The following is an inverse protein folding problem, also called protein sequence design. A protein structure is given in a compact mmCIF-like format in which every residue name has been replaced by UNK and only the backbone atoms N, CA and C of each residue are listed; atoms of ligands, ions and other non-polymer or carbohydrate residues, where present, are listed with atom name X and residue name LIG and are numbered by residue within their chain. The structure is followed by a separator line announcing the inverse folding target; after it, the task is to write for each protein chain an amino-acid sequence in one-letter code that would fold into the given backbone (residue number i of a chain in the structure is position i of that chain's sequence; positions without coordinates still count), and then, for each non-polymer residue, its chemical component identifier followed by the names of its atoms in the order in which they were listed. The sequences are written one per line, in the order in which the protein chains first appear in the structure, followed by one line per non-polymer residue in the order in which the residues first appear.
data_IF_261032387838
#
_entry.id   IF_261032387838
#
_cell.length_a   1.000
_cell.length_b   1.000
_cell.length_c   1.000
_cell.angle_alpha   90.00
_cell.angle_beta   90.00
_cell.angle_gamma   90.00
#
_symmetry.space_group_name_H-M   'P 1'
#
loop_
_entity.id
_entity.type
_entity.pdbx_description
1 polymer ?
#
# COMPACT_ATOMS: atom_id res chain seq x y z
N UNK A 1 -3.69 -28.09 -12.65
CA UNK A 1 -3.21 -27.08 -12.50
C UNK A 1 -2.36 -26.66 -11.28
N UNK A 2 -1.19 -25.98 -11.36
CA UNK A 2 -0.62 -25.25 -10.24
C UNK A 2 -1.01 -24.04 -9.79
N UNK A 3 -1.71 -23.80 -8.71
CA UNK A 3 -2.28 -22.64 -8.24
C UNK A 3 -1.18 -21.82 -7.43
N UNK A 4 -0.94 -20.71 -7.55
CA UNK A 4 -0.02 -19.72 -6.32
C UNK A 4 -1.17 -19.41 -5.43
N UNK A 5 -1.11 -19.23 -4.50
CA UNK A 5 -1.43 -18.86 -3.61
C UNK A 5 -0.36 -17.21 -2.98
N UNK A 6 -1.43 -16.50 -2.82
CA UNK A 6 -0.69 -15.14 -2.22
C UNK A 6 -0.65 -15.18 -0.63
N UNK A 7 0.65 -14.49 -0.08
CA UNK A 7 0.43 -14.60 1.10
C UNK A 7 1.30 -13.08 1.58
N UNK A 8 0.81 -12.70 2.58
CA UNK A 8 1.67 -11.21 3.09
C UNK A 8 3.08 -11.81 4.37
N UNK A 9 3.88 -10.57 4.34
CA UNK A 9 4.96 -10.79 5.24
C UNK A 9 5.66 -9.82 5.83
N UNK A 10 5.04 -9.21 7.39
CA UNK A 10 5.89 -8.19 7.93
C UNK A 10 7.73 -8.76 8.23
N UNK A 11 8.55 -8.22 7.81
CA UNK A 11 10.01 -8.16 8.13
C UNK A 11 10.29 -7.42 9.32
N UNK A 12 10.89 -7.63 10.82
CA UNK A 12 11.74 -7.17 11.35
C UNK A 12 13.27 -6.70 10.83
N UNK A 13 13.48 -5.90 10.20
CA UNK A 13 15.17 -5.20 9.90
C UNK A 13 16.49 -5.51 10.48
N UNK A 14 16.99 -6.13 10.65
CA UNK A 14 17.94 -6.41 12.00
C UNK A 14 19.44 -5.44 11.79
N UNK A 15 19.14 -4.52 10.63
CA UNK A 15 19.92 -3.54 11.19
C UNK A 15 21.54 -3.85 9.96
N UNK A 16 21.44 -5.36 9.67
CA UNK A 16 22.61 -5.56 8.89
C UNK A 16 22.31 -6.09 7.57
N UNK A 17 21.10 -5.84 7.12
CA UNK A 17 20.86 -6.18 5.81
C UNK A 17 19.96 -7.56 5.99
N UNK A 18 19.85 -8.11 6.60
CA UNK A 18 19.12 -9.34 7.13
C UNK A 18 17.17 -8.69 7.74
N UNK A 19 17.18 -9.75 7.68
CA UNK A 19 15.89 -9.76 9.06
C UNK A 19 15.22 -10.95 9.22
N UNK A 20 13.73 -10.70 10.18
CA UNK A 20 13.05 -11.82 10.32
C UNK A 20 11.51 -11.37 9.99
N UNK A 21 10.92 -12.49 9.96
CA UNK A 21 9.82 -12.74 9.78
C UNK A 21 8.87 -12.58 11.03
N UNK A 22 8.22 -11.57 11.44
CA UNK A 22 7.49 -10.94 12.43
C UNK A 22 5.85 -11.22 12.39
N UNK A 23 5.12 -11.37 11.22
CA UNK A 23 3.95 -11.14 11.18
C UNK A 23 3.75 -12.08 9.77
N UNK A 24 2.24 -13.06 9.24
CA UNK A 24 2.28 -13.55 8.10
C UNK A 24 1.08 -13.76 8.05
N UNK A 25 0.59 -14.02 6.78
CA UNK A 25 -0.90 -13.94 6.25
C UNK A 25 -0.98 -14.80 5.07
N UNK A 26 -1.52 -15.78 4.89
CA UNK A 26 -1.78 -15.94 3.60
C UNK A 26 -3.28 -16.77 3.12
N UNK A 27 -3.63 -15.66 1.89
CA UNK A 27 -5.22 -16.30 0.98
C UNK A 27 -5.40 -17.72 1.81
N UNK A 28 -4.65 -18.32 1.25
CA UNK A 28 -4.85 -20.60 1.52
C UNK A 28 -5.53 -20.47 3.20
N UNK A 29 -5.79 -19.99 3.82
CA UNK A 29 -6.10 -20.44 5.43
C UNK A 29 -7.94 -19.53 5.21
N UNK A 30 -7.88 -18.69 4.31
CA UNK A 30 -9.32 -18.01 4.42
C UNK A 30 -10.43 -17.95 3.09
N UNK A 31 -10.41 -19.43 2.79
CA UNK A 31 -10.97 -20.04 1.29
C UNK A 31 -12.38 -20.56 2.16
N UNK A 32 -13.16 -20.61 1.10
CA UNK A 32 -14.53 -20.87 0.86
C UNK A 32 -14.70 -21.26 -0.45
N UNK A 33 -15.59 -22.61 -0.58
CA UNK A 33 -16.84 -23.38 -1.87
C UNK A 33 -17.94 -23.97 -1.21
N UNK A 34 -18.22 -23.96 -2.49
CA UNK A 34 -19.87 -24.72 -2.41
C UNK A 34 -19.81 -26.08 -3.28
N UNK A 35 -18.90 -26.35 -3.88
CA UNK A 35 -18.66 -27.49 -4.47
C UNK A 35 -18.45 -28.21 -4.30
N UNK A 36 -17.41 -29.11 -2.91
CA UNK A 36 -17.62 -30.59 -2.50
C UNK A 36 -17.87 -30.39 -0.97
N UNK A 37 -19.06 -31.07 -0.63
CA UNK A 37 -19.41 -30.86 0.32
C UNK A 37 -18.67 -31.87 1.68
N UNK A 38 -17.78 -32.66 0.71
CA UNK A 38 -16.81 -33.27 1.77
C UNK A 38 -15.67 -32.59 2.70
N UNK A 39 -15.08 -31.67 1.90
CA UNK A 39 -14.43 -30.61 2.10
C UNK A 39 -14.33 -30.04 3.15
N UNK A 40 -13.37 -29.52 4.25
CA UNK A 40 -13.49 -28.74 5.55
C UNK A 40 -14.50 -27.62 5.33
N UNK A 41 -13.67 -26.24 4.10
CA UNK A 41 -13.82 -25.10 3.90
C UNK A 41 -15.53 -25.59 2.74
N UNK A 42 -16.41 -26.35 2.97
CA UNK A 42 -17.53 -26.20 2.50
C UNK A 42 -18.30 -25.37 2.81
N UNK A 43 -19.08 -24.47 2.44
CA UNK A 43 -19.96 -23.35 2.51
C UNK A 43 -20.74 -22.75 1.60
N UNK A 44 -21.85 -21.82 2.12
CA UNK A 44 -22.37 -20.86 0.41
C UNK A 44 -21.36 -20.15 0.85
N UNK A 45 -21.43 -19.71 -0.35
CA UNK A 45 -20.52 -18.29 -0.53
C UNK A 45 -21.27 -16.97 -0.31
N UNK A 46 -22.23 -16.95 -0.64
CA UNK A 46 -22.90 -15.60 -0.14
C UNK A 46 -23.12 -15.23 0.74
N UNK A 47 -23.05 -16.38 1.95
CA UNK A 47 -23.21 -16.16 3.57
C UNK A 47 -21.72 -15.50 4.00
N UNK A 48 -20.56 -15.71 3.36
CA UNK A 48 -19.15 -15.71 3.53
C UNK A 48 -18.60 -14.47 2.94
N UNK A 49 -19.14 -13.61 2.54
CA UNK A 49 -18.14 -12.27 2.13
C UNK A 49 -16.93 -12.25 2.71
N UNK A 50 -16.77 -12.37 3.92
CA UNK A 50 -15.26 -12.39 4.43
C UNK A 50 -14.29 -13.58 4.37
N UNK A 51 -15.12 -14.42 2.87
CA UNK A 51 -14.06 -15.53 3.06
C UNK A 51 -13.98 -15.32 1.32
N UNK A 52 -12.54 -15.68 0.81
CA UNK A 52 -12.33 -15.84 -0.80
C UNK A 52 -12.91 -17.50 -1.62
N UNK A 53 -13.68 -17.43 -2.58
CA UNK A 53 -14.05 -18.44 -3.12
C UNK A 53 -13.19 -19.38 -4.12
N UNK A 54 -12.83 -20.07 -3.67
CA UNK A 54 -11.11 -21.10 -4.58
C UNK A 54 -11.64 -21.71 -5.46
N UNK A 55 -13.17 -21.38 -5.81
CA UNK A 55 -13.56 -21.74 -7.75
C UNK A 55 -14.03 -20.14 -8.09
N UNK A 56 -13.13 -19.37 -7.98
CA UNK A 56 -13.55 -18.04 -8.60
C UNK A 56 -12.38 -17.65 -9.38
N UNK A 57 -12.61 -17.51 -10.10
CA UNK A 57 -11.62 -16.97 -11.67
C UNK A 57 -10.81 -18.18 -12.27
N UNK A 58 -10.06 -18.14 -13.02
CA UNK A 58 -9.58 -18.85 -14.24
C UNK A 58 -8.03 -19.16 -13.77
N UNK A 59 -7.67 -20.13 -12.37
CA UNK A 59 -6.09 -20.41 -12.14
C UNK A 59 -5.96 -21.09 -13.11
N UNK A 60 -4.58 -20.88 -13.66
CA UNK A 60 -4.04 -21.75 -14.94
C UNK A 60 -3.96 -21.06 -16.31
N UNK A 61 -4.98 -19.58 -16.33
CA UNK A 61 -5.64 -19.22 -17.77
C UNK A 61 -5.11 -18.41 -18.07
N UNK A 62 -4.32 -17.53 -17.06
CA UNK A 62 -3.37 -15.91 -17.01
C UNK A 62 -2.06 -16.05 -17.50
N UNK A 63 -1.55 -15.31 -18.10
CA UNK A 63 -0.34 -14.87 -18.49
C UNK A 63 0.28 -14.52 -17.17
N UNK A 64 0.34 -14.66 -16.15
CA UNK A 64 1.47 -14.59 -15.23
C UNK A 64 2.94 -13.99 -15.77
N UNK A 65 3.80 -12.92 -14.74
CA UNK A 65 4.97 -12.78 -15.35
C UNK A 65 5.76 -14.27 -15.66
N UNK A 66 6.59 -13.68 -16.82
CA UNK A 66 7.25 -14.98 -17.37
C UNK A 66 6.86 -15.63 -17.90
N UNK A 67 4.73 -15.37 -18.59
CA UNK A 67 4.22 -16.53 -18.89
C UNK A 67 3.93 -17.64 -17.97
N UNK A 68 3.98 -17.44 -16.58
CA UNK A 68 3.41 -18.67 -15.67
C UNK A 68 1.76 -18.63 -15.78
N UNK A 69 1.40 -19.55 -15.42
CA UNK A 69 0.21 -20.43 -15.60
C UNK A 69 -0.48 -20.09 -13.88
N UNK A 70 0.29 -20.18 -13.15
CA UNK A 70 -0.07 -20.66 -11.61
C UNK A 70 -0.66 -19.24 -10.77
N UNK A 71 -0.86 -18.16 -12.04
CA UNK A 71 -1.18 -16.68 -11.03
C UNK A 71 -2.71 -16.64 -11.15
N UNK A 72 -3.14 -16.37 -9.98
CA UNK A 72 -4.77 -16.63 -9.41
C UNK A 72 -4.94 -15.26 -9.04
N UNK A 73 -4.82 -14.30 -8.19
CA UNK A 73 -5.05 -13.67 -7.45
C UNK A 73 -4.38 -12.15 -7.92
N UNK A 74 -2.92 -12.46 -8.51
CA UNK A 74 -2.11 -10.92 -9.19
C UNK A 74 -1.93 -9.86 -7.88
N UNK A 75 -1.87 -10.13 -6.64
CA UNK A 75 -1.76 -8.71 -6.02
C UNK A 75 -0.73 -8.17 -6.33
N UNK A 76 -1.07 -6.82 -6.58
CA UNK A 76 -0.26 -5.47 -7.35
C UNK A 76 -0.50 -4.62 -6.53
N UNK A 77 -0.76 -4.31 -5.24
CA UNK A 77 -0.79 -3.23 -4.30
C UNK A 77 -1.00 -4.18 -2.61
N UNK A 78 -0.36 -3.32 -1.72
CA UNK A 78 -0.01 -3.21 -0.71
C UNK A 78 -0.38 -1.83 -0.20
N UNK A 79 -1.03 -1.04 1.04
CA UNK A 79 -0.85 -0.39 1.67
C UNK A 79 -1.50 -0.32 3.49
N UNK A 80 -0.84 0.24 4.53
CA UNK A 80 -0.98 -0.28 5.68
C UNK A 80 -1.44 1.67 5.91
N UNK A 81 -2.56 0.72 6.93
CA UNK A 81 -3.12 2.02 7.80
C UNK A 81 -3.12 2.22 9.30
N UNK A 82 -2.01 2.76 9.55
CA UNK A 82 -1.38 3.11 11.10
C UNK A 82 -2.42 3.11 12.14
N UNK A 83 -3.60 3.97 11.97
CA UNK A 83 -4.38 4.28 12.43
C UNK A 83 -5.26 3.09 13.05
N UNK A 84 -5.76 2.42 12.17
CA UNK A 84 -6.63 1.28 12.68
C UNK A 84 -6.52 -0.15 12.72
N UNK A 85 -4.68 -0.05 12.39
CA UNK A 85 -3.75 -1.50 11.81
C UNK A 85 -4.02 -2.48 11.18
N UNK A 86 -4.70 -2.25 9.77
CA UNK A 86 -4.86 -3.06 8.76
C UNK A 86 -3.95 -2.38 7.46
N UNK A 87 -4.59 -3.80 6.64
CA UNK A 87 -3.58 -3.34 5.17
C UNK A 87 -4.81 -3.85 4.40
N UNK A 88 -4.71 -2.84 3.01
CA UNK A 88 -5.23 -3.39 2.05
C UNK A 88 -4.17 -3.80 1.06
N UNK A 89 -4.89 -4.42 0.33
CA UNK A 89 -4.26 -5.19 -0.95
C UNK A 89 -4.91 -5.28 -2.24
N UNK A 90 -4.73 -5.29 -3.49
CA UNK A 90 -5.39 -5.11 -4.87
C UNK A 90 -5.08 -6.44 -5.23
N UNK A 91 -6.20 -7.65 -5.72
CA UNK A 91 -5.94 -8.28 -6.79
C UNK A 91 -6.15 -7.91 -8.38
N UNK A 92 -5.24 -7.81 -8.92
CA UNK A 92 -5.50 -7.55 -10.66
C UNK A 92 -6.83 -8.57 -11.28
N UNK A 93 -6.55 -9.82 -11.02
CA UNK A 93 -7.43 -10.61 -11.72
C UNK A 93 -8.74 -11.02 -11.10
N UNK A 94 -8.85 -10.58 -9.89
CA UNK A 94 -10.08 -10.57 -9.51
C UNK A 94 -11.19 -9.61 -8.85
N UNK A 95 -10.44 -8.39 -9.99
CA UNK A 95 -11.09 -7.01 -9.95
C UNK A 95 -11.61 -6.83 -8.96
N UNK A 96 -10.65 -6.76 -7.61
CA UNK A 96 -11.35 -6.58 -6.45
C UNK A 96 -10.01 -5.88 -5.63
N UNK A 97 -10.32 -5.27 -4.18
CA UNK A 97 -9.52 -4.95 -3.13
C UNK A 97 -10.01 -5.70 -1.96
N UNK A 98 -8.98 -5.76 -1.04
CA UNK A 98 -9.55 -6.83 0.14
C UNK A 98 -8.32 -6.03 1.09
N UNK A 99 -9.53 -5.41 2.54
CA UNK A 99 -8.77 -5.72 3.80
C UNK A 99 -9.02 -6.35 4.79
N UNK A 100 -7.23 -6.55 5.40
CA UNK A 100 -7.32 -7.23 6.52
C UNK A 100 -7.33 -6.99 7.69
N UNK A 101 -6.79 -7.27 8.85
CA UNK A 101 -6.65 -7.15 10.22
C UNK A 101 -5.27 -7.15 10.86
N UNK A 102 -4.47 -6.21 10.40
CA UNK A 102 -2.94 -6.50 10.94
C UNK A 102 -2.81 -6.40 12.50
N UNK A 103 -3.50 -6.33 13.14
CA UNK A 103 -3.29 -6.30 14.92
C UNK A 103 -3.35 -7.29 15.14
N UNK A 104 -3.84 -8.78 14.47
CA UNK A 104 -3.34 -9.81 14.46
C UNK A 104 -2.28 -10.47 14.98
N UNK A 105 -1.53 -11.83 15.80
CA UNK A 105 -1.08 -12.70 16.15
C UNK A 105 -0.83 -13.23 14.50
N UNK A 106 0.19 -13.72 14.43
CA UNK A 106 0.27 -14.83 12.54
C UNK A 106 -0.53 -15.97 12.97
N UNK A 107 -0.71 -16.23 14.39
CA UNK A 107 -1.75 -17.37 14.63
C UNK A 107 -2.85 -17.16 14.33
N UNK A 108 -3.58 -15.82 14.73
CA UNK A 108 -4.54 -15.02 15.06
C UNK A 108 -4.74 -15.17 13.34
N UNK A 109 -4.05 -14.32 12.31
CA UNK A 109 -4.22 -14.32 10.85
C UNK A 109 -4.45 -15.47 9.77
N UNK A 110 -3.87 -16.36 10.41
CA UNK A 110 -4.40 -18.19 10.27
C UNK A 110 -5.33 -18.67 10.53
N UNK A 111 -6.83 -17.81 10.95
CA UNK A 111 -7.76 -18.52 12.11
C UNK A 111 -8.95 -16.99 11.34
N UNK A 112 -10.14 -17.62 11.97
CA UNK A 112 -11.46 -17.17 11.48
C UNK A 112 -11.72 -16.11 13.01
N UNK A 113 -10.73 -15.69 13.70
CA UNK A 113 -11.19 -15.50 14.88
C UNK A 113 -9.79 -14.44 15.46
N UNK A 114 -9.81 -13.38 16.38
CA UNK A 114 -8.86 -12.90 16.91
C UNK A 114 -8.56 -11.31 16.21
N UNK A 115 -7.62 -10.72 16.85
CA UNK A 115 -7.61 -9.64 16.54
C UNK A 115 -8.26 -8.25 16.88
N UNK A 116 -8.18 -7.31 16.49
CA UNK A 116 -9.09 -6.19 16.79
C UNK A 116 -10.31 -6.04 16.46
N UNK A 117 -10.82 -6.50 15.39
CA UNK A 117 -11.92 -6.70 14.58
C UNK A 117 -12.28 -7.86 14.64
N UNK A 118 -12.18 -8.83 15.20
CA UNK A 118 -12.18 -10.43 15.72
C UNK A 118 -12.60 -11.35 14.90
N UNK A 119 -11.90 -11.10 13.63
CA UNK A 119 -12.22 -12.20 12.47
C UNK A 119 -10.82 -12.72 11.94
N UNK A 120 -10.14 -12.60 13.12
CA UNK A 120 -8.84 -13.40 12.20
C UNK A 120 -8.32 -12.68 11.07
N UNK A 121 -7.87 -13.62 10.18
CA UNK A 121 -6.98 -12.93 8.98
C UNK A 121 -8.27 -12.84 7.87
N UNK A 122 -9.42 -13.13 8.02
CA UNK A 122 -10.65 -13.02 6.90
C UNK A 122 -10.61 -11.94 6.42
N UNK A 123 -11.18 -11.23 5.43
CA UNK A 123 -11.30 -10.00 5.11
C UNK A 123 -12.62 -9.12 6.40
N UNK A 124 -12.24 -7.81 6.28
CA UNK A 124 -12.66 -7.16 6.84
C UNK A 124 -13.61 -6.54 6.09
N UNK A 125 -13.08 -6.33 4.57
CA UNK A 125 -13.41 -5.11 3.55
C UNK A 125 -13.17 -6.13 2.45
N UNK A 126 -14.31 -6.26 1.46
CA UNK A 126 -13.81 -6.79 -0.37
C UNK A 126 -14.18 -5.02 -1.09
N UNK A 127 -14.09 -5.14 -2.21
CA UNK A 127 -14.89 -4.03 -3.33
C UNK A 127 -14.61 -4.08 -4.79
N UNK A 128 -14.81 -4.37 -5.30
CA UNK A 128 -14.79 -4.17 -6.88
C UNK A 128 -15.68 -4.92 -7.75
N UNK A 129 -15.48 -6.47 -7.29
CA UNK A 129 -16.36 -7.54 -8.57
C UNK A 129 -17.09 -8.19 -7.09
N UNK A 130 -18.48 -7.97 -7.03
CA UNK A 130 -19.33 -8.55 -5.78
C UNK A 130 -20.21 -10.15 -6.50
N UNK A 131 -19.83 -10.56 -7.84
CA UNK A 131 -19.80 -11.41 -8.15
C UNK A 131 -19.29 -12.64 -7.69
N UNK A 132 -17.83 -12.44 -7.66
CA UNK A 132 -16.72 -13.38 -6.65
C UNK A 132 -17.02 -13.79 -5.36
N UNK A 133 -18.27 -13.02 -4.51
CA UNK A 133 -19.62 -13.62 -3.48
C UNK A 133 -20.45 -13.89 -3.60
N UNK A 134 -20.70 -13.95 -4.64
CA UNK A 134 -22.04 -14.38 -5.17
C UNK A 134 -22.95 -13.60 -4.66
N UNK A 135 -22.95 -12.13 -4.41
CA UNK A 135 -23.71 -10.81 -4.33
C UNK A 135 -23.81 -9.96 -5.18
N UNK A 136 -23.54 -10.11 -6.27
CA UNK A 136 -23.69 -9.53 -8.26
C UNK A 136 -23.67 -10.00 -9.16
N UNK A 137 -23.34 -9.69 -10.14
CA UNK A 137 -23.34 -9.85 -11.48
C UNK A 137 -22.28 -9.32 -12.20
N UNK A 138 -22.29 -9.97 -13.33
CA UNK A 138 -20.70 -8.77 -13.44
C UNK A 138 -21.10 -7.49 -14.25
N UNK A 139 -22.23 -7.48 -14.49
CA UNK A 139 -22.92 -5.80 -14.45
C UNK A 139 -22.48 -4.53 -13.17
N UNK A 140 -22.43 -5.37 -11.86
CA UNK A 140 -21.84 -4.92 -10.64
C UNK A 140 -20.49 -4.77 -10.74
N UNK A 141 -19.91 -4.97 -11.66
CA UNK A 141 -18.25 -4.46 -11.55
C UNK A 141 -17.96 -3.41 -11.74
N UNK A 142 -17.36 -2.74 -10.63
CA UNK A 142 -16.70 -1.40 -10.79
C UNK A 142 -15.34 -1.35 -10.86
N UNK A 143 -14.11 -2.09 -11.03
CA UNK A 143 -13.02 -2.42 -10.93
C UNK A 143 -12.70 -3.36 -11.96
N UNK A 144 -11.24 -2.75 -12.83
CA UNK A 144 -10.98 -4.36 -13.63
C UNK A 144 -9.78 -3.65 -13.85
N UNK A 145 -8.83 -4.62 -13.80
CA UNK A 145 -7.42 -5.02 -14.01
C UNK A 145 -6.90 -3.64 -12.48
N UNK A 146 -6.67 -3.48 -11.88
CA UNK A 146 -6.81 -1.97 -11.39
C UNK A 146 -5.18 -2.30 -10.76
N UNK A 147 -4.35 -0.77 -10.27
CA UNK A 147 -3.71 -1.17 -9.76
C UNK A 147 -3.73 0.15 -8.40
N UNK A 148 -2.44 -0.37 -7.50
CA UNK A 148 -1.90 1.03 -6.61
C UNK A 148 -3.14 1.45 -5.56
N UNK A 149 -4.06 0.51 -5.36
CA UNK A 149 -5.07 0.84 -4.11
C UNK A 149 -3.77 1.51 -2.45
N UNK A 150 -4.39 2.38 -2.44
CA UNK A 150 -4.07 3.33 -0.91
C UNK A 150 -4.84 3.89 -0.58
N UNK A 151 -4.79 4.16 0.87
CA UNK A 151 -5.84 5.10 2.05
C UNK A 151 -4.93 6.54 1.27
N UNK A 152 -6.03 7.44 1.19
CA UNK A 152 -5.41 8.52 1.19
C UNK A 152 -4.91 9.00 2.70
N UNK A 153 -3.65 9.38 2.73
CA UNK A 153 -3.25 10.12 4.10
C UNK A 153 -4.46 10.96 4.96
N UNK A 154 -4.61 10.79 6.42
CA UNK A 154 -5.31 11.98 7.48
C UNK A 154 -4.84 13.31 7.06
N UNK A 155 -5.11 14.17 6.50
CA UNK A 155 -4.91 15.30 6.71
C UNK A 155 -4.78 16.02 5.67
N UNK A 156 -4.99 15.03 5.03
CA UNK A 156 -5.50 15.01 3.30
C UNK A 156 -6.54 15.39 2.90
N UNK A 157 -6.98 16.37 1.51
CA UNK A 157 -8.16 16.31 0.97
C UNK A 157 -8.69 15.04 0.87
N UNK A 158 -9.84 14.55 1.57
CA UNK A 158 -10.05 12.88 1.53
C UNK A 158 -9.71 12.22 2.23
N UNK A 159 -9.13 12.69 3.34
CA UNK A 159 -8.01 11.41 4.18
C UNK A 159 -8.82 10.56 4.36
N UNK A 160 -8.90 9.34 5.06
CA UNK A 160 -9.23 7.95 5.00
C UNK A 160 -10.19 7.28 3.86
N UNK A 161 -10.25 7.88 2.94
CA UNK A 161 -11.17 7.62 1.52
C UNK A 161 -9.96 6.37 0.82
N UNK A 162 -10.17 5.71 0.15
CA UNK A 162 -9.38 5.09 -0.82
C UNK A 162 -9.28 5.62 -2.13
N UNK A 163 -7.89 5.33 -2.83
CA UNK A 163 -8.00 5.62 -4.21
C UNK A 163 -6.79 4.64 -4.61
N UNK A 164 -7.37 4.37 -5.72
CA UNK A 164 -6.47 3.95 -7.04
C UNK A 164 -6.06 4.03 -8.54
N UNK A 165 -5.65 3.32 -9.48
CA UNK A 165 -5.12 3.62 -10.91
C UNK A 165 -6.31 2.15 -11.27
N UNK A 166 -7.37 2.83 -11.79
CA UNK A 166 -8.41 1.56 -12.69
C UNK A 166 -8.53 1.45 -14.14
N UNK A 167 -7.20 0.64 -14.11
CA UNK A 167 -7.12 0.57 -15.52
C UNK A 167 -7.93 -0.26 -17.34
N UNK A 168 -8.69 -0.97 -16.99
CA UNK A 168 -9.67 -1.16 -18.12
C UNK A 168 -10.97 -0.33 -17.84
N UNK A 169 -10.94 0.63 -17.11
CA UNK A 169 -11.56 1.75 -17.36
C UNK A 169 -10.47 3.08 -17.24
N UNK A 170 -9.51 3.04 -17.72
CA UNK A 170 -8.34 3.98 -17.81
C UNK A 170 -8.38 5.30 -17.15
N UNK A 171 -8.53 5.37 -15.59
CA UNK A 171 -9.00 6.25 -14.63
C UNK A 171 -8.48 6.52 -13.63
N UNK A 172 -8.26 6.92 -12.64
CA UNK A 172 -8.06 7.33 -11.07
C UNK A 172 -9.60 7.26 -10.62
N UNK A 173 -9.72 6.39 -9.67
CA UNK A 173 -11.11 6.81 -8.88
C UNK A 173 -10.70 6.68 -7.38
N UNK A 174 -11.58 7.50 -6.65
CA UNK A 174 -11.42 7.79 -4.99
C UNK A 174 -12.98 7.38 -4.81
N UNK A 175 -13.01 6.69 -4.00
CA UNK A 175 -14.30 6.03 -3.41
C UNK A 175 -14.19 6.33 -1.57
N UNK A 176 -15.73 6.58 -1.44
CA UNK A 176 -15.58 6.36 0.19
C UNK A 176 -15.96 5.07 1.14
N UNK A 177 -14.94 4.21 1.83
CA UNK A 177 -15.40 3.03 2.02
C UNK A 177 -16.61 3.22 3.44
N UNK A 178 -17.31 2.44 3.19
CA UNK A 178 -18.57 2.20 4.69
C UNK A 178 -18.19 1.94 5.73
N UNK A 179 -16.88 2.68 6.14
CA UNK A 179 -16.12 2.67 7.45
C UNK A 179 -16.70 3.31 8.79
N UNK A 180 -16.91 2.70 9.47
CA UNK A 180 -17.16 3.74 11.60
C UNK A 180 -15.81 4.76 11.66
N UNK A 181 -15.76 4.90 12.73
CA UNK A 181 -15.35 5.75 13.40
C UNK A 181 -14.15 4.60 14.29
N UNK A 182 -14.28 3.52 14.54
CA UNK A 182 -13.73 2.71 15.06
C UNK A 182 -12.82 1.36 14.04
N UNK A 183 -13.15 1.73 12.70
CA UNK A 183 -12.54 0.93 11.81
C UNK A 183 -13.08 -0.27 11.16
N UNK A 184 -14.60 -0.45 11.91
CA UNK A 184 -15.44 -1.58 10.99
C UNK A 184 -16.10 -1.14 10.29
N UNK A 185 -15.79 -2.04 9.31
CA UNK A 185 -16.79 -1.68 7.88
C UNK A 185 -18.16 -2.89 7.62
N UNK A 186 -19.56 -1.61 7.50
CA UNK A 186 -20.59 -2.20 7.62
C UNK A 186 -20.84 -2.93 5.83
N UNK A 187 -21.98 -3.80 6.51
CA UNK A 187 -22.32 -4.87 4.95
C UNK A 187 -23.69 -5.02 5.22
N UNK A 188 -24.74 -4.63 4.58
CA UNK A 188 -26.02 -4.89 4.26
C UNK A 188 -26.67 -6.48 3.95
N UNK A 189 -27.51 -6.88 4.98
CA UNK A 189 -27.46 -8.44 4.82
C UNK A 189 -27.91 -8.83 3.57
N UNK A 190 -27.44 -10.18 2.93
CA UNK A 190 -27.65 -10.64 1.19
C UNK A 190 -27.17 -8.97 0.24
N UNK A 191 -26.40 -8.13 0.87
CA UNK A 191 -26.30 -7.11 -0.54
C UNK A 191 -24.60 -7.17 -0.39
N UNK A 192 -23.93 -6.72 -1.38
CA UNK A 192 -22.56 -6.73 -2.08
C UNK A 192 -22.00 -5.53 -0.90
N UNK A 193 -21.09 -5.78 -0.16
CA UNK A 193 -20.10 -4.41 0.21
C UNK A 193 -20.42 -3.12 -0.70
N UNK A 194 -20.71 -2.02 -0.19
CA UNK A 194 -21.05 -0.56 -0.61
C UNK A 194 -19.17 0.18 -0.58
N UNK A 195 -18.73 1.25 -1.12
CA UNK A 195 -20.27 1.84 -1.90
C UNK A 195 -20.47 1.56 -3.26
N UNK A 196 -21.88 2.22 -3.72
CA UNK A 196 -21.92 2.40 -5.01
C UNK A 196 -21.60 3.12 -6.04
N UNK A 197 -21.17 4.00 -5.57
CA UNK A 197 -20.65 4.99 -5.98
C UNK A 197 -19.29 5.96 -5.60
N UNK A 198 -18.56 5.74 -6.94
CA UNK A 198 -17.16 7.11 -6.50
C UNK A 198 -17.26 8.33 -6.41
N UNK A 199 -16.28 8.86 -5.54
CA UNK A 199 -17.27 10.27 -5.49
C UNK A 199 -15.64 11.42 -6.26
N UNK A 200 -15.09 10.53 -6.51
CA UNK A 200 -14.49 11.73 -7.96
C UNK A 200 -13.24 10.36 -9.10
N UNK A 201 -13.50 11.12 -10.12
CA UNK A 201 -12.75 10.11 -11.42
C UNK A 201 -11.75 10.97 -12.06
N UNK A 202 -10.64 10.92 -12.51
CA UNK A 202 -9.52 11.49 -13.35
C UNK A 202 -9.82 11.56 -14.20
N UNK A 203 -9.08 12.04 -15.41
CA UNK A 203 -9.43 11.92 -16.91
C UNK A 203 -8.84 10.68 -17.33
N UNK A 204 -8.76 10.10 -18.62
CA UNK A 204 -8.44 9.38 -19.06
C UNK A 204 -7.21 9.23 -19.43
N UNK A 205 -6.80 8.07 -18.77
CA UNK A 205 -5.02 8.34 -19.13
C UNK A 205 -5.21 6.51 -19.85
N UNK A 206 -4.81 6.24 -20.81
CA UNK A 206 -4.58 5.24 -21.97
C UNK A 206 -3.05 4.33 -21.10
N UNK A 207 -3.28 3.79 -20.09
CA UNK A 207 -2.33 2.73 -19.23
C UNK A 207 -3.09 1.43 -19.21
N UNK A 208 -2.35 0.12 -19.84
CA UNK A 208 -3.32 -1.06 -19.83
C UNK A 208 -2.92 -1.80 -18.31
N UNK A 209 -1.36 -1.17 -17.77
CA UNK A 209 -0.75 -2.24 -17.28
C UNK A 209 -0.41 -1.41 -15.93
N UNK A 210 0.04 -1.82 -15.05
CA UNK A 210 0.74 -1.21 -13.58
C UNK A 210 0.02 0.36 -13.51
N UNK A 211 0.89 1.34 -13.17
CA UNK A 211 0.14 3.16 -13.15
C UNK A 211 -0.41 3.08 -11.34
N UNK A 212 -0.58 4.33 -11.44
CA UNK A 212 -1.15 4.96 -9.64
C UNK A 212 -1.95 6.11 -9.29
N UNK A 213 -2.30 5.83 -8.51
CA UNK A 213 -2.72 7.58 -8.09
C UNK A 213 -2.54 8.16 -6.73
N UNK A 214 -2.18 9.00 -6.09
CA UNK A 214 -1.72 8.92 -5.08
C UNK A 214 -1.76 10.61 -4.34
N UNK A 215 -3.54 10.64 -3.75
CA UNK A 215 -3.54 12.22 -3.21
C UNK A 215 -2.42 12.98 -2.89
N UNK A 216 -2.39 14.47 -2.59
CA UNK A 216 -1.16 14.84 -2.07
C UNK A 216 -1.85 16.22 -1.19
N UNK A 217 -0.91 16.61 -0.77
CA UNK A 217 -1.51 17.46 0.62
C UNK A 217 -2.10 19.02 -0.01
N UNK A 218 -1.83 19.23 -1.33
CA UNK A 218 -2.56 20.90 -1.43
C UNK A 218 -3.82 20.34 -2.04
N UNK A 219 -3.96 18.65 -1.81
CA UNK A 219 -5.75 17.75 -2.72
C UNK A 219 -5.69 18.26 -4.43
N UNK A 220 -4.21 18.39 -4.82
CA UNK A 220 -3.84 17.50 -6.09
C UNK A 220 -3.76 16.11 -6.07
N UNK A 221 -3.88 15.07 -7.24
CA UNK A 221 -3.72 14.02 -7.65
C UNK A 221 -2.57 13.53 -8.30
N UNK A 222 -1.33 13.35 -7.79
CA UNK A 222 0.01 12.58 -8.65
C UNK A 222 -0.75 11.08 -9.51
N UNK A 223 -0.75 10.99 -10.57
CA UNK A 223 -0.95 10.23 -11.48
C UNK A 223 -0.07 9.47 -12.24
N UNK A 224 0.32 8.46 -12.42
CA UNK A 224 1.32 7.83 -13.91
C UNK A 224 0.53 6.91 -14.37
N UNK A 225 0.84 7.32 -15.58
CA UNK A 225 0.59 6.62 -16.81
C UNK A 225 1.99 5.97 -17.14
N UNK A 226 1.52 4.65 -16.91
CA UNK A 226 3.18 3.35 -17.58
C UNK A 226 3.29 3.60 -18.70
N UNK A 227 1.87 3.16 -19.65
CA UNK A 227 2.75 2.86 -20.61
C UNK A 227 2.78 4.24 -21.43
N UNK A 228 2.46 5.52 -21.22
CA UNK A 228 3.08 6.83 -22.01
C UNK A 228 4.28 7.21 -21.53
N UNK A 229 4.75 6.49 -20.12
CA UNK A 229 6.07 6.80 -19.38
C UNK A 229 5.44 8.45 -18.67
N UNK A 230 4.60 9.00 -18.30
CA UNK A 230 4.37 10.04 -17.74
C UNK A 230 3.90 10.57 -16.18
N UNK A 231 4.57 11.12 -15.46
CA UNK A 231 4.02 11.34 -14.43
C UNK A 231 2.76 12.77 -14.15
N UNK A 232 1.63 13.09 -14.16
CA UNK A 232 1.50 13.95 -13.83
C UNK A 232 0.70 14.31 -12.92
N UNK A 233 0.89 15.89 -11.99
CA UNK A 233 0.29 16.14 -11.07
C UNK A 233 -1.17 16.89 -11.50
N UNK A 234 -2.60 16.61 -11.21
CA UNK A 234 -3.66 17.06 -11.97
C UNK A 234 -3.94 18.07 -10.43
N UNK A 235 -4.90 18.50 -11.27
CA UNK A 235 -6.16 19.13 -9.72
C UNK A 235 -7.33 18.74 -9.97
N UNK A 236 -7.51 18.59 -8.68
CA UNK A 236 -9.25 17.91 -8.59
C UNK A 236 -10.43 18.28 -9.88
N UNK A 237 -10.05 19.04 -10.70
CA UNK A 237 -10.88 19.44 -11.81
C UNK A 237 -10.19 18.62 -12.81
N UNK A 238 -9.09 18.04 -12.68
CA UNK A 238 -8.60 17.01 -13.65
C UNK A 238 -7.50 18.29 -14.85
N UNK A 239 -7.21 19.43 -14.38
CA UNK A 239 -6.06 20.37 -15.44
C UNK A 239 -4.53 20.02 -14.25
N UNK A 240 -3.56 19.47 -15.41
CA UNK A 240 -2.39 19.65 -15.41
C UNK A 240 -1.69 20.74 -14.98
N UNK A 241 -0.52 20.70 -13.55
CA UNK A 241 -0.27 21.52 -12.87
C UNK A 241 1.07 21.74 -13.01
N UNK A 242 1.55 20.06 -13.50
CA UNK A 242 3.07 19.95 -13.16
C UNK A 242 2.76 18.43 -14.50
N UNK A 243 4.11 17.86 -15.06
CA UNK A 243 4.24 16.58 -15.63
C UNK A 243 5.69 16.15 -15.80
N UNK A 244 6.17 15.36 -16.20
CA UNK A 244 7.14 14.46 -16.26
C UNK A 244 7.16 13.20 -17.37
N UNK A 245 7.68 13.18 -18.35
CA UNK A 245 7.72 12.39 -19.26
C UNK A 245 9.19 11.76 -19.29
N UNK A 246 9.17 10.47 -19.39
CA UNK A 246 10.30 9.86 -19.95
C UNK A 246 10.75 9.56 -21.28
N UNK A 247 11.59 9.68 -21.71
CA UNK A 247 11.91 9.70 -23.60
C UNK A 247 12.55 8.52 -23.32
N UNK A 248 12.36 7.60 -24.67
CA UNK A 248 12.87 6.12 -24.43
C UNK A 248 12.13 5.35 -25.49
N UNK A 249 12.87 4.57 -26.14
CA UNK A 249 12.32 3.50 -27.26
C UNK A 249 11.50 2.36 -25.94
N UNK A 250 10.07 1.79 -25.65
CA UNK A 250 10.01 0.84 -24.56
C UNK A 250 9.94 1.60 -23.34
N UNK A 251 9.89 2.92 -23.25
CA UNK A 251 10.16 3.66 -22.00
C UNK A 251 8.98 3.21 -21.01
N UNK A 252 8.93 3.12 -19.92
CA UNK A 252 7.99 2.80 -18.83
C UNK A 252 7.85 3.01 -17.56
N UNK A 253 6.92 3.59 -16.74
CA UNK A 253 7.32 4.30 -15.51
C UNK A 253 5.76 3.37 -14.42
N UNK A 254 6.24 2.43 -13.86
CA UNK A 254 5.58 1.60 -13.06
C UNK A 254 4.83 2.06 -12.10
N UNK A 255 4.76 3.19 -11.20
CA UNK A 255 4.32 4.17 -10.48
C UNK A 255 5.14 4.82 -9.60
N UNK A 256 4.69 6.16 -9.89
CA UNK A 256 5.82 7.03 -8.94
C UNK A 256 4.94 7.84 -7.46
N UNK A 257 6.12 8.19 -6.23
CA UNK A 257 5.32 8.28 -5.34
C UNK A 257 5.93 10.19 -5.06
N UNK A 258 5.42 11.03 -4.73
CA UNK A 258 5.90 12.45 -4.32
C UNK A 258 6.05 12.40 -2.75
N UNK A 259 7.20 12.25 -2.33
CA UNK A 259 7.48 13.04 -0.92
C UNK A 259 7.79 14.44 -0.56
N UNK A 260 8.03 15.09 0.90
CA UNK A 260 8.20 15.91 1.07
C UNK A 260 9.33 16.10 0.82
N UNK A 261 10.32 17.16 0.86
CA UNK A 261 11.75 17.38 0.91
C UNK A 261 12.60 17.01 2.22
N UNK A 262 11.66 16.92 3.08
CA UNK A 262 12.67 16.63 4.59
C UNK A 262 12.11 15.16 4.60
N UNK A 263 11.54 14.50 3.98
CA UNK A 263 10.60 12.76 4.06
C UNK A 263 11.95 12.10 4.11
N UNK A 264 13.11 12.20 3.63
CA UNK A 264 13.94 11.43 3.26
C UNK A 264 15.28 12.20 4.56
N UNK A 265 15.32 13.04 5.08
CA UNK A 265 16.00 13.90 6.63
C UNK A 265 16.27 12.54 7.07
N UNK A 266 16.65 11.55 6.88
CA UNK A 266 17.63 10.81 8.17
C UNK A 266 18.19 12.11 8.87
N UNK A 267 17.35 11.64 10.41
CA UNK A 267 18.13 12.51 11.11
C UNK A 267 19.73 13.01 11.11
N UNK A 268 20.07 13.27 10.70
CA UNK A 268 21.33 13.32 10.27
C UNK A 268 22.09 13.28 11.42
N UNK A 269 22.30 11.64 12.10
CA UNK A 269 22.98 11.71 13.30
C UNK A 269 24.54 12.05 12.88
N UNK A 270 24.61 13.47 11.78
CA UNK A 270 25.46 13.92 11.68
C UNK A 270 26.75 13.60 11.41
N UNK A 271 27.39 12.84 10.57
CA UNK A 271 28.95 12.35 10.42
C UNK A 271 29.58 13.04 11.32
N UNK A 272 29.72 11.91 12.74
CA UNK A 272 30.16 12.39 13.86
C UNK A 272 31.40 13.04 14.01
N UNK A 273 31.83 14.61 13.81
CA UNK A 273 32.89 15.02 13.87
C UNK A 273 32.62 16.05 12.57
N UNK A 274 30.85 16.15 11.68
CA UNK A 274 31.09 16.51 10.96
C UNK A 274 30.44 18.20 11.65
N UNK A 275 31.11 18.98 11.86
CA UNK A 275 30.75 20.39 12.76
C UNK A 275 30.27 21.29 11.51
N UNK A 276 31.08 21.19 10.57
CA UNK A 276 30.33 22.49 9.38
C UNK A 276 29.23 21.98 8.97
N UNK A 277 28.91 20.80 8.83
CA UNK A 277 28.05 20.00 8.10
C UNK A 277 27.43 19.93 6.33
N UNK A 278 29.02 19.57 5.87
CA UNK A 278 29.97 19.69 4.64
C UNK A 278 29.43 18.61 4.15
N UNK A 279 29.65 17.05 4.96
CA UNK A 279 29.49 16.13 4.04
C UNK A 279 31.19 15.56 4.26
N UNK A 280 31.94 16.13 5.11
CA UNK A 280 33.04 15.70 4.27
C UNK A 280 34.00 15.79 5.79
N UNK A 281 34.23 15.05 6.33
CA UNK A 281 35.49 15.12 7.88
C UNK A 281 36.72 15.52 7.61
N UNK A 282 37.54 16.77 8.04
CA UNK A 282 38.19 17.25 7.24
C UNK A 282 38.58 18.11 8.34
N UNK A 283 40.06 19.00 8.28
CA UNK A 283 40.35 19.75 9.66
C UNK A 283 39.15 21.07 9.21
N UNK A 284 38.67 21.81 8.57
CA UNK A 284 37.66 22.47 8.80
C UNK A 284 36.46 22.35 10.01
N UNK A 285 36.00 20.96 10.14
CA UNK A 285 35.54 20.71 11.33
C UNK A 285 36.33 20.74 12.67
N UNK A 286 37.21 20.41 12.84
CA UNK A 286 38.20 20.63 13.69
C UNK A 286 38.07 21.91 14.17
N UNK A 287 38.68 23.21 13.46
CA UNK A 287 38.36 24.07 13.42
C UNK A 287 36.66 24.72 13.94
N UNK A 288 36.17 24.31 13.45
CA UNK A 288 34.62 24.60 13.75
C UNK A 288 34.34 24.08 15.36
N UNK A 289 35.16 22.97 15.33
CA UNK A 289 34.98 22.61 16.64
C UNK A 289 35.22 23.10 18.24
N UNK A 290 37.01 23.86 17.37
CA UNK A 290 37.50 24.53 18.34
C UNK A 290 36.95 25.82 18.74
N UNK A 291 36.23 26.13 17.81
CA UNK A 291 35.64 27.38 18.15
C UNK A 291 34.33 27.33 18.96
N UNK A 292 33.61 25.85 18.86
CA UNK A 292 32.22 26.05 19.69
C UNK A 292 32.94 25.90 20.78
N UNK A 293 34.24 25.13 21.54
CA UNK A 293 34.13 24.97 22.68
C UNK A 293 34.69 26.22 23.49
N UNK A 294 35.42 26.97 22.54
CA UNK A 294 36.25 28.82 22.92
C UNK A 294 34.61 29.54 23.52
N UNK A 295 33.31 29.15 22.75
CA UNK A 295 32.42 29.87 22.66
C UNK A 295 31.52 29.73 23.83
N UNK A 296 31.83 28.21 24.02
CA UNK A 296 30.81 27.39 25.22
C UNK A 296 29.62 26.82 24.17
N UNK A 297 29.27 27.11 23.25
CA UNK A 297 27.97 26.43 22.47
C UNK A 297 28.42 24.80 22.69
N UNK A 298 27.29 24.14 22.99
CA UNK A 298 27.36 22.51 22.55
C UNK A 298 26.31 22.24 21.34
N UNK A 299 27.19 21.52 20.67
CA UNK A 299 26.89 20.73 18.80
C UNK A 299 26.85 19.45 19.42
N UNK A 300 25.72 18.54 19.39
CA UNK A 300 25.62 17.29 19.75
C UNK A 300 26.38 16.76 18.47
N UNK A 301 26.45 17.14 17.15
CA UNK A 301 27.65 16.02 16.18
C UNK A 301 29.07 16.49 16.90
N UNK A 302 29.17 17.05 17.58
CA UNK A 302 30.99 17.52 18.09
C UNK A 302 31.42 16.76 19.63
N UNK A 303 29.95 16.02 19.61
CA UNK A 303 30.33 15.13 21.20
C UNK A 303 30.68 13.64 20.50
N UNK A 304 31.77 13.62 20.25
CA UNK A 304 32.13 12.07 19.98
C UNK A 304 32.34 11.39 21.17
N UNK A 305 32.78 11.67 22.15
CA UNK A 305 32.78 10.90 23.44
C UNK A 305 31.27 9.92 23.87
N UNK A 306 30.37 11.30 23.77
CA UNK A 306 28.69 10.85 24.23
C UNK A 306 28.92 11.20 25.35
N UNK A 307 29.72 12.10 25.84
CA UNK A 307 29.75 12.93 27.70
C UNK A 307 28.65 13.68 28.26
N UNK A 308 28.36 14.43 26.81
CA UNK A 308 27.22 15.77 26.79
C UNK A 308 28.51 16.85 27.51
N UNK A 309 29.23 17.04 26.96
CA UNK A 309 30.64 18.10 27.01
C UNK A 309 31.20 18.46 25.79
N UNK A 310 31.61 19.60 25.20
CA UNK A 310 32.08 19.63 24.04
C UNK A 310 33.50 20.45 25.03
N UNK A 311 34.54 19.44 24.60
CA UNK A 311 35.82 19.47 25.18
C UNK A 311 37.12 19.05 24.59
N UNK A 312 38.46 19.40 24.72
CA UNK A 312 39.53 18.71 24.41
C UNK A 312 39.42 17.29 23.84
N UNK A 313 38.75 16.34 24.66
CA UNK A 313 38.59 14.92 24.66
C UNK A 313 37.73 14.50 23.23
N UNK A 314 37.14 15.40 22.45
CA UNK A 314 36.11 15.21 21.40
C UNK A 314 36.89 15.46 19.98
N UNK A 315 38.58 16.37 19.86
CA UNK A 315 38.92 16.69 19.01
C UNK A 315 40.07 15.20 18.78
#
# INVERSE_FOLDING_TARGET
NQMWSEALFEIQHDGNGGGEVVWEWHLWDHLIQDADSGDENYGIVSDHPELFDINNGNAGSSGGPGGATGDWMHINAVSYNAEFDQIVISSRFQDEIFVIDHSTTTEEAASHSGGNYGRGGDFLYRWGNPQNYDRGYNSDKTLDDQHSINWIPEGYPGGGNFILFNNGFNEAVEFVPPMDDDGFYTIEDGQPYGPDDIIWDSPYYSTAMQGGAFRLPNGNTLITDCDSADIEEITESGSVVWSYSQSGTNANIARAQKYAIDHFDVVDDGIAGDINGDGILNILDIVSLVNLILTGNYEASGDINGDDLLNILDI
#
